data_IF_838141054337
#
_entry.id   IF_838141054337
#
_cell.length_a   1.000
_cell.length_b   1.000
_cell.length_c   1.000
_cell.angle_alpha   90.00
_cell.angle_beta   90.00
_cell.angle_gamma   90.00
#
_symmetry.space_group_name_H-M   'P 1'
#
loop_
_entity.id
_entity.type
_entity.pdbx_description
1 polymer ?
#
# COMPACT_ATOMS: atom_id res chain seq x y z
N UNK A 1 2.91 -7.62 1.51
CA UNK A 1 3.20 -6.75 2.99
C UNK A 1 3.42 -8.03 3.85
N UNK A 2 4.43 -7.64 4.79
CA UNK A 2 4.96 -8.99 5.43
C UNK A 2 4.52 -9.34 6.60
N UNK A 3 3.79 -9.75 7.59
CA UNK A 3 3.85 -9.80 9.10
C UNK A 3 4.80 -10.33 9.95
N UNK A 4 5.75 -9.67 10.40
CA UNK A 4 6.95 -10.15 11.07
C UNK A 4 6.54 -10.72 12.58
N UNK A 5 7.00 -11.80 12.92
CA UNK A 5 6.48 -12.63 14.11
C UNK A 5 7.77 -12.06 14.58
N UNK A 6 7.15 -11.79 15.98
CA UNK A 6 8.53 -11.23 17.31
C UNK A 6 8.00 -12.00 18.45
N UNK A 7 9.28 -12.74 18.94
CA UNK A 7 9.68 -13.36 19.91
C UNK A 7 9.94 -12.63 20.67
N UNK A 8 9.90 -13.12 22.19
CA UNK A 8 9.63 -12.66 23.66
C UNK A 8 10.94 -11.70 23.40
N UNK A 9 12.41 -12.19 23.00
CA UNK A 9 13.44 -11.36 23.32
C UNK A 9 13.38 -10.58 22.84
N UNK A 10 13.10 -10.22 21.21
CA UNK A 10 13.25 -9.30 20.46
C UNK A 10 12.28 -8.38 20.89
N UNK A 11 10.98 -8.41 21.72
CA UNK A 11 9.73 -7.46 22.14
C UNK A 11 10.59 -7.38 23.35
N UNK A 12 11.45 -7.24 24.31
CA UNK A 12 12.02 -7.13 25.60
C UNK A 12 13.09 -6.31 25.64
N UNK A 13 14.08 -6.69 24.09
CA UNK A 13 15.06 -5.89 23.30
C UNK A 13 14.76 -4.59 23.01
N UNK A 14 13.24 -4.43 22.04
CA UNK A 14 12.50 -3.24 21.69
C UNK A 14 11.92 -2.18 22.67
N UNK A 15 11.64 -2.48 24.09
CA UNK A 15 10.81 -1.64 25.20
C UNK A 15 11.37 -0.68 25.59
N UNK A 16 13.03 -0.55 25.70
CA UNK A 16 14.25 0.52 25.62
C UNK A 16 13.37 2.05 24.95
N UNK A 17 13.13 1.40 23.35
CA UNK A 17 12.34 2.72 22.98
C UNK A 17 10.96 3.00 22.78
N UNK A 18 10.56 2.61 23.95
CA UNK A 18 8.83 3.02 24.05
C UNK A 18 8.56 4.19 23.81
N UNK A 19 9.25 4.64 24.74
CA UNK A 19 9.00 5.87 25.24
C UNK A 19 9.28 6.99 23.93
N UNK A 20 10.11 6.84 23.20
CA UNK A 20 10.05 7.40 22.11
C UNK A 20 9.83 7.24 20.70
N UNK A 21 8.96 6.15 20.73
CA UNK A 21 8.02 6.06 19.86
C UNK A 21 6.19 6.84 20.24
N UNK A 22 6.43 6.27 21.30
CA UNK A 22 5.25 7.45 21.67
C UNK A 22 5.06 8.52 22.11
N UNK A 23 6.11 9.37 21.82
CA UNK A 23 5.99 10.75 21.91
C UNK A 23 5.99 10.60 20.07
N UNK A 24 6.87 10.33 19.29
CA UNK A 24 6.75 10.57 18.05
C UNK A 24 5.25 9.90 17.02
N UNK A 25 4.18 8.87 17.70
CA UNK A 25 2.82 8.69 17.47
C UNK A 25 2.52 10.07 17.31
N UNK A 26 2.66 10.95 18.55
CA UNK A 26 1.20 12.38 18.91
C UNK A 26 1.98 13.25 18.39
N UNK A 27 2.76 13.47 17.35
CA UNK A 27 3.58 14.23 16.23
C UNK A 27 3.88 13.94 15.37
N UNK A 28 3.74 12.83 14.62
CA UNK A 28 3.51 12.01 13.32
C UNK A 28 1.76 12.30 12.04
N UNK A 29 1.64 12.41 11.04
CA UNK A 29 0.62 13.12 11.11
C UNK A 29 -0.42 11.30 10.66
N UNK A 30 0.60 10.59 10.70
CA UNK A 30 -0.70 9.42 10.70
C UNK A 30 -0.75 8.74 11.91
N UNK A 31 -0.43 9.30 13.29
CA UNK A 31 -0.29 8.49 14.78
C UNK A 31 0.55 7.42 14.62
N UNK A 32 1.63 6.75 13.55
CA UNK A 32 2.53 5.86 13.75
C UNK A 32 3.53 6.58 13.89
N UNK A 33 5.11 5.95 14.30
CA UNK A 33 6.13 6.01 14.26
C UNK A 33 6.90 6.49 13.49
N UNK A 34 6.66 7.04 12.48
CA UNK A 34 7.46 7.60 11.52
C UNK A 34 6.50 7.98 10.36
N UNK A 35 6.98 9.81 9.41
CA UNK A 35 6.23 10.55 8.95
C UNK A 35 6.63 10.75 7.47
N UNK A 36 6.02 11.45 6.82
CA UNK A 36 6.41 11.44 4.97
C UNK A 36 7.85 11.86 5.15
N UNK A 37 8.68 11.57 3.87
CA UNK A 37 10.11 12.02 3.29
C UNK A 37 10.00 13.52 3.17
N UNK A 38 10.48 14.58 3.59
CA UNK A 38 10.77 15.71 3.14
C UNK A 38 11.12 15.92 1.53
N UNK A 39 11.28 15.17 0.90
CA UNK A 39 11.49 15.29 -0.43
C UNK A 39 10.06 15.06 -1.22
N UNK A 40 10.22 15.98 -2.24
CA UNK A 40 8.70 16.07 -3.74
C UNK A 40 9.27 14.71 -4.02
N UNK A 41 8.08 14.11 -4.95
CA UNK A 41 8.36 12.47 -5.09
C UNK A 41 8.64 13.01 -6.77
N UNK A 42 8.52 14.19 -7.49
CA UNK A 42 9.26 14.02 -8.89
C UNK A 42 10.62 14.89 -8.53
N UNK A 43 11.42 15.03 -7.67
CA UNK A 43 12.87 15.69 -6.86
C UNK A 43 14.08 14.53 -7.35
N UNK A 44 13.08 13.11 -6.81
CA UNK A 44 13.95 11.68 -7.60
C UNK A 44 14.15 11.31 -8.68
N UNK A 45 14.44 11.23 -8.98
CA UNK A 45 14.99 9.89 -10.44
C UNK A 45 14.05 8.76 -10.07
N UNK A 46 13.25 8.41 -11.31
CA UNK A 46 12.42 6.87 -11.58
C UNK A 46 13.09 6.20 -10.87
N UNK A 47 14.19 5.67 -11.00
CA UNK A 47 15.10 4.38 -10.28
C UNK A 47 15.11 4.92 -8.54
N UNK A 48 15.73 5.75 -8.16
CA UNK A 48 16.11 6.49 -6.48
C UNK A 48 14.19 5.90 -6.39
N UNK A 49 13.18 6.69 -6.71
CA UNK A 49 11.82 6.53 -6.43
C UNK A 49 11.41 4.79 -6.51
N UNK A 50 11.74 4.65 -7.17
CA UNK A 50 11.49 2.91 -7.15
C UNK A 50 12.12 2.37 -5.85
N UNK A 51 12.97 2.27 -5.76
CA UNK A 51 14.40 2.00 -4.75
C UNK A 51 13.51 2.67 -3.28
N UNK A 52 12.94 3.22 -3.18
CA UNK A 52 12.46 4.26 -2.00
C UNK A 52 11.28 3.45 -1.54
N UNK A 53 10.41 3.26 -2.69
CA UNK A 53 9.15 2.84 -2.56
C UNK A 53 9.21 1.10 -2.36
N UNK A 54 10.51 0.30 -3.10
CA UNK A 54 10.59 -0.64 -2.57
C UNK A 54 11.08 -1.29 -1.10
N UNK A 55 11.83 -0.56 -0.58
CA UNK A 55 11.83 -0.19 0.64
C UNK A 55 10.77 0.03 1.69
N UNK A 56 9.98 0.82 1.56
CA UNK A 56 8.95 1.15 2.28
C UNK A 56 7.89 0.40 2.34
N UNK A 57 7.86 -1.14 0.90
CA UNK A 57 7.28 -1.92 0.94
C UNK A 57 7.80 -3.41 1.63
N UNK A 58 9.02 -3.40 1.69
CA UNK A 58 10.02 -4.14 2.39
C UNK A 58 9.50 -4.20 3.92
N UNK A 59 9.99 -3.35 4.83
CA UNK A 59 9.34 -2.31 5.99
C UNK A 59 7.55 -2.70 6.06
N UNK A 60 6.94 -2.49 5.00
CA UNK A 60 5.32 -3.31 5.57
C UNK A 60 4.97 -2.37 6.36
N UNK A 61 3.76 -2.24 6.67
CA UNK A 61 2.27 -1.72 7.10
C UNK A 61 1.86 -0.74 6.45
N UNK A 62 1.81 0.29 7.19
CA UNK A 62 0.89 2.03 6.62
C UNK A 62 2.84 2.55 6.45
N UNK A 63 3.34 2.36 6.32
CA UNK A 63 4.83 3.59 5.73
C UNK A 63 4.65 3.49 4.08
N UNK A 64 4.08 2.41 3.47
CA UNK A 64 3.63 2.68 1.70
C UNK A 64 3.02 3.70 1.84
N UNK A 65 2.09 3.97 2.76
CA UNK A 65 0.98 4.75 3.15
C UNK A 65 1.56 6.95 3.74
N UNK A 66 1.84 5.98 4.87
CA UNK A 66 2.15 7.35 5.85
C UNK A 66 3.70 7.81 5.93
N UNK A 67 4.37 7.27 4.97
CA UNK A 67 5.96 7.45 5.21
C UNK A 67 6.54 7.55 3.82
N UNK A 68 5.63 8.09 2.91
CA UNK A 68 5.82 8.22 1.45
C UNK A 68 6.87 9.85 1.23
N UNK A 69 6.86 9.69 0.09
CA UNK A 69 7.29 11.57 -0.03
C UNK A 69 5.89 12.35 0.34
N UNK A 70 6.39 13.80 0.71
CA UNK A 70 5.33 14.99 1.28
C UNK A 70 4.03 14.75 0.45
N UNK A 71 4.89 15.21 -0.84
CA UNK A 71 3.67 15.71 -1.86
C UNK A 71 2.54 14.63 -2.51
N UNK A 72 2.52 13.43 -2.62
CA UNK A 72 2.10 12.24 -3.33
C UNK A 72 0.60 12.17 -2.53
N UNK A 73 0.46 12.77 -2.12
CA UNK A 73 -1.44 12.91 -1.38
C UNK A 73 -2.01 14.49 -2.38
N UNK A 74 -1.49 15.36 -2.25
CA UNK A 74 -1.68 16.80 -3.18
C UNK A 74 -1.15 16.61 -3.77
N UNK A 75 -0.11 16.02 -5.06
CA UNK A 75 0.43 16.43 -6.23
C UNK A 75 -0.80 15.51 -7.47
N UNK A 76 -0.93 15.45 -8.36
CA UNK A 76 -1.78 14.40 -9.55
C UNK A 76 -0.57 13.80 -9.78
N UNK A 77 -0.19 14.35 -10.45
CA UNK A 77 1.56 13.69 -11.19
C UNK A 77 2.52 12.53 -10.27
N UNK A 78 2.69 13.22 -9.06
CA UNK A 78 3.32 12.24 -7.75
C UNK A 78 2.31 10.90 -7.55
N UNK A 79 0.57 11.28 -7.28
CA UNK A 79 0.02 10.23 -6.85
C UNK A 79 -0.18 9.04 -7.87
N UNK A 80 0.25 9.41 -9.19
CA UNK A 80 -0.18 8.78 -10.74
C UNK A 80 1.65 7.70 -10.18
N UNK A 81 2.47 8.43 -10.02
CA UNK A 81 3.62 7.94 -10.24
C UNK A 81 3.70 6.60 -9.33
N UNK A 82 3.68 6.94 -7.75
CA UNK A 82 3.11 5.91 -6.99
C UNK A 82 2.01 4.80 -6.82
N UNK A 83 0.89 5.26 -7.63
CA UNK A 83 0.13 3.87 -8.08
C UNK A 83 0.41 3.49 -9.70
N UNK A 84 1.09 3.85 -9.77
CA UNK A 84 1.72 3.30 -11.42
C UNK A 84 3.03 1.41 -11.19
N UNK A 85 3.69 2.43 -9.76
CA UNK A 85 4.56 1.20 -9.11
C UNK A 85 3.95 0.25 -8.34
N UNK A 86 3.04 0.89 -7.78
CA UNK A 86 1.78 0.08 -6.93
C UNK A 86 0.99 -1.13 -7.99
N UNK A 87 0.93 -0.94 -8.88
CA UNK A 87 -0.14 -1.41 -9.97
C UNK A 87 0.95 -2.12 -10.75
N UNK A 88 2.29 -2.33 -10.79
CA UNK A 88 2.99 -3.07 -11.27
C UNK A 88 3.52 -4.25 -10.60
N UNK A 89 3.24 -3.77 -9.21
CA UNK A 89 4.12 -4.86 -7.99
C UNK A 89 2.53 -5.41 -8.02
N UNK A 90 1.05 -5.44 -7.75
CA UNK A 90 -0.09 -6.00 -7.68
C UNK A 90 -0.69 -6.85 -9.04
N UNK A 91 -0.27 -6.19 -9.90
CA UNK A 91 -0.91 -6.93 -11.13
C UNK A 91 0.15 -8.51 -11.86
N UNK A 92 1.61 -8.40 -10.94
CA UNK A 92 2.72 -9.55 -11.04
C UNK A 92 2.05 -11.00 -10.07
N UNK A 93 1.06 -10.14 -9.17
CA UNK A 93 0.70 -11.76 -8.19
C UNK A 93 -0.34 -12.05 -8.93
N UNK A 94 -1.43 -11.65 -9.41
CA UNK A 94 -2.48 -12.40 -9.88
C UNK A 94 -1.99 -12.98 -11.28
N UNK A 95 -2.51 -14.24 -11.64
CA UNK A 95 -1.78 -14.68 -13.09
C UNK A 95 -3.65 -14.59 -14.28
N UNK A 96 -4.47 -14.85 -13.73
CA UNK A 96 -5.63 -14.16 -14.85
C UNK A 96 -5.50 -13.34 -15.10
N UNK A 97 -5.49 -12.81 -16.50
CA UNK A 97 -5.55 -11.31 -16.60
C UNK A 97 -7.21 -10.53 -16.78
N UNK A 98 -8.09 -11.15 -16.42
CA UNK A 98 -9.20 -10.49 -16.18
C UNK A 98 -9.83 -10.44 -14.58
N UNK A 99 -9.15 -11.40 -13.91
CA UNK A 99 -9.33 -11.14 -12.47
C UNK A 99 -7.97 -9.89 -12.31
N UNK A 100 -7.10 -9.72 -12.74
CA UNK A 100 -6.10 -8.91 -12.75
C UNK A 100 -6.87 -7.12 -13.05
N UNK A 101 -7.37 -7.14 -13.50
CA UNK A 101 -7.88 -6.21 -14.86
C UNK A 101 -8.85 -5.56 -13.61
N UNK A 102 -9.68 -6.40 -13.12
CA UNK A 102 -10.70 -6.10 -11.81
C UNK A 102 -10.23 -5.70 -10.47
N UNK A 103 -9.07 -6.65 -10.55
CA UNK A 103 -8.36 -6.17 -8.93
C UNK A 103 -7.06 -4.91 -8.77
N UNK A 104 -6.73 -4.65 -10.07
CA UNK A 104 -5.54 -3.72 -10.37
C UNK A 104 -5.78 -3.12 -11.98
N UNK A 105 -6.35 -2.64 -11.83
CA UNK A 105 -6.80 -1.70 -12.76
C UNK A 105 -5.53 -0.52 -13.38
N UNK A 106 -5.23 -0.94 -15.01
CA UNK A 106 -4.59 0.31 -15.57
C UNK A 106 -4.69 1.74 -14.97
N UNK A 107 -6.25 2.26 -15.23
CA UNK A 107 -6.66 3.48 -14.30
C UNK A 107 -6.43 3.47 -12.99
N UNK A 108 -6.67 4.24 -12.47
CA UNK A 108 -6.92 4.14 -10.92
C UNK A 108 -8.55 4.60 -10.67
N UNK A 109 -9.44 3.98 -10.02
CA UNK A 109 -10.54 4.06 -9.71
C UNK A 109 -10.82 5.48 -9.07
N UNK A 110 -10.14 5.77 -8.24
CA UNK A 110 -9.89 7.11 -7.51
C UNK A 110 -8.44 7.59 -7.22
N UNK A 111 -8.08 8.47 -6.72
CA UNK A 111 -6.51 8.82 -6.52
C UNK A 111 -5.92 7.94 -5.35
N UNK A 112 -4.80 7.27 -5.43
CA UNK A 112 -4.69 6.21 -4.86
C UNK A 112 -4.32 6.60 -3.22
N UNK A 113 -5.01 6.22 -2.40
CA UNK A 113 -4.87 5.42 -0.95
C UNK A 113 -5.16 7.39 -0.04
N UNK A 114 -6.59 7.67 -1.04
CA UNK A 114 -7.03 8.71 -0.74
C UNK A 114 -7.90 8.01 0.05
N UNK A 115 -8.65 6.95 0.52
CA UNK A 115 -8.82 6.54 1.63
C UNK A 115 -8.08 5.22 2.43
N UNK A 116 -8.49 4.96 3.53
CA UNK A 116 -7.40 4.17 4.40
C UNK A 116 -7.31 2.73 3.61
N UNK A 117 -6.20 2.26 3.23
CA UNK A 117 -6.05 0.72 3.04
C UNK A 117 -5.56 0.07 3.48
N UNK A 118 -6.36 -1.11 3.05
CA UNK A 118 -6.22 -3.02 3.66
C UNK A 118 -4.77 -3.04 3.52
N UNK A 119 -4.48 -3.69 4.72
CA UNK A 119 -3.40 -4.43 4.71
C UNK A 119 -3.41 -6.17 4.52
N UNK A 120 -2.84 -6.40 3.51
CA UNK A 120 -3.49 -7.46 3.52
C UNK A 120 -1.81 -8.59 3.38
N UNK A 121 -2.02 -9.98 3.22
CA UNK A 121 -0.77 -10.91 3.12
C UNK A 121 -1.06 -11.74 1.73
N UNK A 122 -1.89 -12.13 1.54
CA UNK A 122 -2.67 -13.79 0.61
C UNK A 122 -3.06 -13.06 -0.27
N UNK A 123 -4.15 -11.87 -0.08
CA UNK A 123 -5.76 -11.39 -0.87
C UNK A 123 -5.48 -12.01 -2.19
N UNK A 124 -4.39 -10.78 -2.99
CA UNK A 124 -4.24 -11.35 -4.30
C UNK A 124 -4.14 -12.76 -4.62
N UNK A 125 -3.45 -13.32 -3.69
CA UNK A 125 -3.10 -15.45 -4.51
C UNK A 125 -4.34 -15.86 -4.17
N UNK A 126 -5.11 -15.50 -3.59
CA UNK A 126 -6.36 -16.35 -2.79
C UNK A 126 -7.62 -16.14 -3.81
N UNK A 127 -7.78 -14.64 -4.31
CA UNK A 127 -8.64 -14.41 -5.18
C UNK A 127 -8.28 -14.37 -6.25
N UNK A 128 -6.95 -15.18 -6.89
CA UNK A 128 -6.28 -15.64 -8.69
C UNK A 128 -6.54 -16.93 -8.32
N UNK A 129 -6.84 -17.97 -7.09
CA UNK A 129 -7.07 -18.89 -7.00
C UNK A 129 -8.16 -19.80 -7.93
N UNK A 130 -8.56 -21.05 -8.80
CA UNK A 130 -8.64 -21.53 -9.85
C UNK A 130 -10.41 -21.85 -9.71
N UNK A 131 -10.84 -21.90 -7.85
CA UNK A 131 -12.21 -22.24 -7.57
C UNK A 131 -12.97 -20.76 -7.30
N UNK A 132 -12.14 -19.70 -7.13
CA UNK A 132 -12.30 -18.28 -6.80
C UNK A 132 -13.25 -17.70 -8.18
N UNK A 133 -14.46 -16.93 -8.06
CA UNK A 133 -14.60 -16.52 -9.30
C UNK A 133 -14.86 -14.80 -8.69
N UNK A 134 -14.67 -13.88 -9.30
CA UNK A 134 -14.57 -12.45 -8.68
C UNK A 134 -16.19 -11.89 -9.95
N UNK A 135 -17.22 -11.48 -9.05
CA UNK A 135 -18.19 -10.78 -9.48
C UNK A 135 -17.81 -9.23 -9.49
N UNK A 136 -17.90 -8.44 -10.31
CA UNK A 136 -17.83 -6.92 -10.42
C UNK A 136 -19.68 -6.52 -10.22
N UNK A 137 -20.10 -6.05 -9.07
CA UNK A 137 -21.16 -5.39 -9.08
C UNK A 137 -21.49 -3.93 -9.58
N UNK A 138 -20.47 -3.33 -9.97
CA UNK A 138 -20.22 -1.69 -10.33
C UNK A 138 -20.84 -1.52 -10.95
N UNK A 139 -21.37 -1.98 -12.49
CA UNK A 139 -21.78 -2.04 -13.69
C UNK A 139 -23.44 -1.55 -13.21
N UNK A 140 -23.55 -2.67 -12.21
CA UNK A 140 -24.96 -2.59 -12.27
C UNK A 140 -25.75 -1.79 -10.92
N UNK A 141 -24.90 -1.11 -10.51
CA UNK A 141 -25.11 -0.02 -9.06
C UNK A 141 -24.78 1.34 -9.50
N UNK A 142 -24.02 1.15 -10.18
CA UNK A 142 -23.05 3.28 -10.19
C UNK A 142 -22.23 3.35 -9.22
N UNK A 143 -21.62 2.00 -8.25
CA UNK A 143 -20.88 2.18 -7.37
C UNK A 143 -19.30 1.45 -7.49
N UNK A 144 -18.46 1.61 -6.87
CA UNK A 144 -17.24 1.07 -6.90
C UNK A 144 -17.24 -0.61 -6.92
N UNK A 145 -16.65 -1.47 -7.77
CA UNK A 145 -16.52 -2.73 -7.06
C UNK A 145 -16.61 -3.46 -6.31
N UNK A 146 -17.34 -4.39 -6.37
CA UNK A 146 -17.25 -5.02 -4.83
C UNK A 146 -17.02 -6.12 -5.36
N UNK A 147 -16.17 -7.40 -4.49
CA UNK A 147 -15.69 -8.51 -5.11
C UNK A 147 -16.55 -9.38 -3.83
N UNK A 148 -17.64 -10.37 -4.24
CA UNK A 148 -17.86 -11.17 -3.74
C UNK A 148 -17.12 -12.86 -3.99
N UNK A 149 -16.96 -13.40 -2.94
CA UNK A 149 -16.76 -14.99 -3.13
C UNK A 149 -17.76 -15.70 -3.06
N UNK A 150 -17.82 -17.02 -4.06
CA UNK A 150 -18.74 -18.05 -3.72
C UNK A 150 -17.48 -19.44 -3.08
#
# INVERSE_FOLDING_TARGET
>A
MRRKILCPEEQKNGKGKYPQIYDLRERCFGGFAYEWDDLNTLSNTPEEREAFWESLCEEGGFRFWLGNYKDYLSCKEANRAVYDFWHTKQSTRVTDPKKRALLSPEEPPHPFRVKRPCLEQNYYEVLDLPHVELVDVGDESGHTTTIMYR
#
